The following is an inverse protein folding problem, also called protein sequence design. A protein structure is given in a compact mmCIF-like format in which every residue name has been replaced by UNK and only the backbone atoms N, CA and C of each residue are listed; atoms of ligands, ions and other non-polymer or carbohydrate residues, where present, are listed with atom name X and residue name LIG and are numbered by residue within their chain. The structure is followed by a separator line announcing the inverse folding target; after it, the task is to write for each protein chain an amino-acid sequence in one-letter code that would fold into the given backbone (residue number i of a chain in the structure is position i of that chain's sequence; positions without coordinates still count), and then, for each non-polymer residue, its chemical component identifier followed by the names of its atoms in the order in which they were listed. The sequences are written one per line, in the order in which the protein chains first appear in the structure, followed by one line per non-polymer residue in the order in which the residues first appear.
data_IF_188531974586
#
_entry.id   IF_188531974586
#
_cell.length_a   1.000
_cell.length_b   1.000
_cell.length_c   1.000
_cell.angle_alpha   90.00
_cell.angle_beta   90.00
_cell.angle_gamma   90.00
#
_symmetry.space_group_name_H-M   'P 1'
#
loop_
_entity.id
_entity.type
_entity.pdbx_description
1 polymer ?
#
# COMPACT_ATOMS: atom_id res chain seq x y z
N UNK A 1 44.72 39.41 99.61
CA UNK A 1 45.13 39.52 98.57
C UNK A 1 46.34 39.13 98.03
N UNK A 2 46.61 37.88 97.97
CA UNK A 2 47.69 37.34 97.85
C UNK A 2 48.04 37.18 96.46
N UNK A 3 49.21 38.22 96.40
CA UNK A 3 49.74 38.82 94.58
C UNK A 3 50.56 37.11 94.38
N UNK A 4 50.27 36.12 93.29
CA UNK A 4 50.55 35.13 93.10
C UNK A 4 51.92 35.88 92.15
N UNK A 5 53.02 35.44 92.95
CA UNK A 5 54.41 36.30 91.95
C UNK A 5 54.90 34.69 91.42
N UNK A 6 55.10 34.91 89.43
CA UNK A 6 54.96 34.26 88.79
C UNK A 6 56.04 33.89 88.96
N UNK A 7 56.54 32.64 89.12
CA UNK A 7 57.85 31.64 89.22
C UNK A 7 58.16 31.95 87.97
N UNK A 8 60.17 32.07 87.85
CA UNK A 8 60.57 32.47 86.38
C UNK A 8 60.30 31.55 85.41
N UNK A 9 60.15 30.21 85.77
CA UNK A 9 59.73 28.98 84.50
C UNK A 9 58.31 29.51 83.53
N UNK A 10 57.94 29.69 84.50
CA UNK A 10 55.96 30.57 84.12
C UNK A 10 56.02 31.42 82.96
N UNK A 11 57.05 32.25 83.16
CA UNK A 11 57.52 33.63 81.81
C UNK A 11 57.75 32.61 80.96
N UNK A 12 59.38 31.78 80.99
CA UNK A 12 59.63 31.13 79.99
C UNK A 12 58.80 30.72 79.06
N UNK A 13 58.10 29.58 79.98
CA UNK A 13 56.79 29.33 79.38
C UNK A 13 56.00 30.18 78.31
N UNK A 14 55.34 30.79 78.89
CA UNK A 14 54.35 31.80 78.13
C UNK A 14 54.94 32.83 77.46
N UNK A 15 56.26 33.21 77.18
CA UNK A 15 57.27 33.46 76.27
C UNK A 15 57.31 32.65 74.85
N UNK A 16 57.70 31.38 75.34
CA UNK A 16 57.88 30.03 74.24
C UNK A 16 56.53 30.18 73.42
N UNK A 17 55.47 30.03 74.27
CA UNK A 17 53.84 29.90 73.88
C UNK A 17 53.55 30.97 72.66
N UNK A 18 53.46 32.02 73.64
CA UNK A 18 53.54 33.26 72.33
C UNK A 18 54.23 33.18 71.23
N UNK A 19 55.37 33.11 71.05
CA UNK A 19 56.86 32.88 70.18
C UNK A 19 56.08 31.58 69.29
N UNK A 20 55.52 30.51 69.99
CA UNK A 20 55.10 29.22 68.86
C UNK A 20 53.53 29.29 68.28
N UNK A 21 52.96 30.37 68.79
CA UNK A 21 51.70 30.70 68.54
C UNK A 21 51.47 32.34 67.11
N UNK A 22 52.86 32.88 67.64
CA UNK A 22 53.13 34.01 66.21
C UNK A 22 53.69 33.04 65.03
N UNK A 23 54.76 32.40 65.11
CA UNK A 23 54.78 31.65 64.05
C UNK A 23 54.02 30.57 63.55
N UNK A 24 52.52 30.26 64.17
CA UNK A 24 51.99 29.43 63.62
C UNK A 24 50.77 30.52 63.30
N UNK A 25 50.58 31.67 63.23
CA UNK A 25 50.09 32.73 62.92
C UNK A 25 50.28 33.38 61.67
N UNK A 26 51.62 33.30 61.74
CA UNK A 26 52.46 33.60 60.42
C UNK A 26 52.36 32.63 59.65
N UNK A 27 52.52 31.27 59.55
CA UNK A 27 52.53 30.03 58.29
C UNK A 27 51.33 29.82 58.05
N UNK A 28 50.13 30.36 58.60
CA UNK A 28 48.65 30.26 58.52
C UNK A 28 48.19 31.22 57.63
N UNK A 29 48.64 33.17 58.03
CA UNK A 29 48.59 33.89 57.00
C UNK A 29 49.24 33.71 56.17
N UNK A 30 50.56 33.34 56.14
CA UNK A 30 51.57 32.99 54.64
C UNK A 30 50.97 31.86 53.36
N UNK A 31 50.26 30.91 54.09
CA UNK A 31 49.45 30.31 53.22
C UNK A 31 48.29 30.45 52.74
N UNK A 32 47.33 31.12 53.32
CA UNK A 32 45.72 31.50 53.09
C UNK A 32 45.93 31.96 50.92
N UNK A 33 46.71 33.49 50.85
CA UNK A 33 47.00 33.55 49.60
C UNK A 33 46.82 32.13 48.30
N UNK A 34 47.56 31.64 49.01
CA UNK A 34 48.21 30.05 47.99
C UNK A 34 46.38 29.16 47.68
N UNK A 35 45.79 29.29 49.16
CA UNK A 35 44.40 28.19 49.37
C UNK A 35 43.60 29.13 48.17
N UNK A 36 43.24 30.33 48.62
CA UNK A 36 42.47 31.37 47.80
C UNK A 36 42.32 31.34 46.30
N UNK A 37 44.15 31.53 45.76
CA UNK A 37 44.15 30.83 44.32
C UNK A 37 43.69 29.91 44.13
N UNK A 38 44.20 28.72 44.79
CA UNK A 38 43.73 27.41 44.24
C UNK A 38 41.82 27.10 43.97
N UNK A 39 41.47 27.77 45.39
CA UNK A 39 40.03 28.02 45.39
C UNK A 39 39.52 28.35 44.32
N UNK A 40 40.23 29.76 43.65
CA UNK A 40 39.39 30.70 42.74
C UNK A 40 39.91 30.01 41.25
N UNK A 41 40.82 28.48 40.92
CA UNK A 41 41.11 28.12 39.71
C UNK A 41 40.34 27.10 39.55
N UNK A 42 39.90 26.47 41.12
CA UNK A 42 38.65 25.05 40.89
C UNK A 42 37.12 25.92 40.35
N UNK A 43 37.25 27.26 41.16
CA UNK A 43 36.08 27.56 40.79
C UNK A 43 35.76 28.49 39.01
N UNK A 44 36.65 28.57 38.78
CA UNK A 44 36.99 29.02 37.84
C UNK A 44 36.45 27.46 36.46
N UNK A 45 37.40 26.69 36.95
CA UNK A 45 36.99 25.40 36.19
C UNK A 45 36.02 24.88 36.42
N UNK A 46 35.30 25.02 37.73
CA UNK A 46 33.54 24.68 37.79
C UNK A 46 32.76 25.27 36.51
N UNK A 47 32.62 26.48 36.75
CA UNK A 47 32.05 27.39 35.96
C UNK A 47 32.11 27.38 34.75
N UNK A 48 33.33 27.20 34.50
CA UNK A 48 33.68 26.61 32.38
C UNK A 48 32.93 25.30 32.55
N UNK A 49 32.95 24.11 33.37
CA UNK A 49 32.22 23.09 33.08
C UNK A 49 30.50 23.29 33.36
N UNK A 50 30.39 24.12 33.93
CA UNK A 50 28.68 24.44 34.12
C UNK A 50 28.56 25.21 32.84
N UNK A 51 29.24 25.81 32.33
CA UNK A 51 28.81 26.45 31.04
C UNK A 51 28.68 25.52 30.00
N UNK A 52 29.60 24.93 30.23
CA UNK A 52 29.37 23.48 28.55
C UNK A 52 28.40 22.51 29.00
N UNK A 53 28.07 22.31 30.03
CA UNK A 53 26.66 21.39 30.70
C UNK A 53 25.60 22.12 30.29
N UNK A 54 24.83 23.30 30.58
CA UNK A 54 24.34 24.37 30.37
C UNK A 54 24.04 24.51 28.55
N UNK A 55 25.39 24.29 27.93
CA UNK A 55 24.82 24.77 26.41
C UNK A 55 24.52 23.13 25.90
N UNK A 56 24.87 22.01 26.52
CA UNK A 56 24.59 20.83 26.20
C UNK A 56 23.19 20.71 26.77
N UNK A 57 22.41 20.67 27.38
CA UNK A 57 21.41 20.61 28.35
C UNK A 57 20.55 21.73 26.76
N UNK A 58 20.87 23.41 27.08
CA UNK A 58 19.83 23.63 25.65
C UNK A 58 19.39 22.97 24.48
N UNK A 59 20.94 22.46 24.05
CA UNK A 59 21.05 21.82 22.64
C UNK A 59 20.62 20.22 22.73
N UNK A 60 20.28 19.70 24.05
CA UNK A 60 19.35 18.61 23.88
C UNK A 60 17.60 19.17 24.12
N UNK A 61 17.72 20.02 24.78
CA UNK A 61 16.06 20.61 24.64
C UNK A 61 15.56 20.44 23.27
N UNK A 62 16.22 21.48 23.02
CA UNK A 62 15.91 22.14 21.36
C UNK A 62 15.80 20.79 20.19
N UNK A 63 16.92 19.57 20.58
CA UNK A 63 16.33 18.55 19.77
C UNK A 63 14.95 17.76 19.88
N UNK A 64 15.21 17.68 21.37
CA UNK A 64 13.81 17.09 21.94
C UNK A 64 12.66 17.66 21.63
N UNK A 65 12.52 18.98 21.65
CA UNK A 65 11.23 19.97 21.54
C UNK A 65 10.98 19.77 19.74
N UNK A 66 12.12 19.36 18.72
CA UNK A 66 12.08 19.00 17.19
C UNK A 66 11.48 17.86 17.23
N UNK A 67 12.01 16.77 18.12
CA UNK A 67 11.92 15.41 17.63
C UNK A 67 10.18 15.54 17.67
N UNK A 68 9.27 16.36 18.97
CA UNK A 68 7.86 15.75 19.53
C UNK A 68 7.17 16.48 18.54
N UNK A 69 7.68 17.18 17.70
CA UNK A 69 6.98 17.89 16.75
C UNK A 69 7.01 17.22 15.69
N UNK A 70 7.90 16.38 14.88
CA UNK A 70 8.51 15.42 13.94
C UNK A 70 7.34 14.26 14.18
N UNK A 71 7.50 13.65 15.56
CA UNK A 71 6.68 12.76 16.25
C UNK A 71 5.32 13.07 15.84
N UNK A 72 4.60 14.03 16.69
CA UNK A 72 2.99 14.16 16.37
C UNK A 72 3.02 14.56 15.05
N UNK A 73 3.61 15.07 13.75
CA UNK A 73 2.98 14.41 12.32
C UNK A 73 3.37 13.33 12.11
N UNK A 74 3.77 12.32 12.54
CA UNK A 74 4.04 11.04 12.06
C UNK A 74 3.04 10.40 12.79
N UNK A 75 2.28 10.35 14.02
CA UNK A 75 0.99 10.05 14.64
C UNK A 75 -0.12 10.34 13.43
N UNK A 76 -0.02 11.69 13.41
CA UNK A 76 -1.36 12.63 12.44
C UNK A 76 -1.34 11.62 11.19
N UNK A 77 -0.14 11.28 10.69
CA UNK A 77 -0.01 11.02 9.05
C UNK A 77 -0.68 9.12 9.47
N UNK A 78 0.01 8.78 10.17
CA UNK A 78 -0.20 7.46 10.53
C UNK A 78 -1.53 6.82 10.96
N UNK A 79 -2.40 8.15 11.46
CA UNK A 79 -3.75 7.93 11.79
C UNK A 79 -4.46 7.79 10.38
N UNK A 80 -4.07 9.35 9.85
CA UNK A 80 -5.06 9.28 8.63
C UNK A 80 -4.53 7.68 7.68
N UNK A 81 -3.54 7.27 7.34
CA UNK A 81 -2.92 6.15 6.42
C UNK A 81 -3.74 4.89 6.73
N UNK A 82 -4.39 4.99 8.77
CA UNK A 82 -4.65 3.39 9.18
C UNK A 82 -6.37 3.89 8.84
N UNK A 83 -6.91 4.91 8.92
CA UNK A 83 -8.24 5.25 8.55
C UNK A 83 -8.84 4.89 7.11
N UNK A 84 -7.81 5.47 6.12
CA UNK A 84 -7.90 5.16 4.83
C UNK A 84 -7.86 3.45 4.38
N UNK A 85 -6.97 2.95 5.10
CA UNK A 85 -6.87 1.47 5.05
C UNK A 85 -7.68 0.59 5.88
N UNK A 86 -8.51 1.45 6.73
CA UNK A 86 -9.51 0.92 7.08
C UNK A 86 -11.02 1.43 6.58
N UNK A 87 -11.03 2.38 5.54
CA UNK A 87 -11.99 2.34 4.40
C UNK A 87 -12.11 1.77 3.09
N UNK A 88 -10.83 1.25 3.11
CA UNK A 88 -10.82 0.49 1.95
C UNK A 88 -10.61 -1.07 1.98
N UNK A 89 -10.35 -1.21 3.50
CA UNK A 89 -10.64 -2.94 3.94
C UNK A 89 -12.31 -2.60 4.06
N UNK A 90 -13.15 -2.30 4.34
CA UNK A 90 -14.46 -1.81 4.54
C UNK A 90 -15.12 -2.14 3.36
N UNK A 91 -15.00 -1.62 2.37
CA UNK A 91 -15.06 -1.75 0.82
C UNK A 91 -15.01 -3.15 0.44
N UNK A 92 -13.68 -3.02 0.19
CA UNK A 92 -13.33 -4.66 -0.60
C UNK A 92 -13.48 -5.84 0.36
N UNK A 93 -13.37 -6.06 1.52
CA UNK A 93 -13.66 -7.07 2.38
C UNK A 93 -15.02 -7.62 1.49
N UNK A 94 -16.06 -7.09 2.36
CA UNK A 94 -17.40 -8.03 1.39
C UNK A 94 -17.91 -8.38 0.18
N UNK A 95 -16.66 -7.80 -0.24
CA UNK A 95 -16.91 -7.93 -1.53
C UNK A 95 -15.62 -9.30 -2.24
N UNK A 96 -14.73 -9.35 -1.92
CA UNK A 96 -13.72 -10.97 -1.56
C UNK A 96 -14.62 -11.53 -0.68
N UNK A 97 -14.80 -12.00 0.58
CA UNK A 97 -15.74 -12.82 0.82
C UNK A 97 -16.98 -13.35 0.06
N UNK A 98 -17.71 -12.79 -0.98
CA UNK A 98 -18.36 -12.80 -1.70
C UNK A 98 -17.58 -13.92 -3.47
N UNK A 99 -16.97 -13.21 -3.26
CA UNK A 99 -16.40 -13.72 -4.42
C UNK A 99 -15.32 -14.79 -4.30
N UNK A 100 -14.60 -15.26 -2.90
CA UNK A 100 -13.94 -16.13 -2.51
C UNK A 100 -14.36 -17.42 -2.81
N UNK A 101 -15.66 -18.18 -2.74
CA UNK A 101 -16.25 -19.53 -3.21
C UNK A 101 -16.29 -19.32 -4.54
N UNK A 102 -16.23 -18.24 -5.24
CA UNK A 102 -16.20 -18.14 -7.06
C UNK A 102 -14.86 -18.60 -7.39
N UNK A 103 -14.07 -18.05 -6.94
CA UNK A 103 -12.54 -18.25 -7.41
C UNK A 103 -12.54 -19.78 -6.75
N UNK A 104 -12.51 -20.07 -5.75
CA UNK A 104 -11.88 -21.56 -5.12
C UNK A 104 -12.89 -22.48 -6.37
N UNK A 105 -13.73 -22.53 -6.43
CA UNK A 105 -14.68 -23.27 -7.67
C UNK A 105 -14.12 -23.07 -8.97
N UNK A 106 -13.76 -21.85 -9.54
CA UNK A 106 -12.89 -22.16 -10.67
C UNK A 106 -11.39 -22.50 -10.71
N UNK A 107 -10.72 -22.43 -9.32
CA UNK A 107 -9.31 -23.34 -9.77
C UNK A 107 -9.63 -24.18 -9.41
N UNK A 108 -10.44 -25.11 -8.40
CA UNK A 108 -11.08 -26.67 -8.09
C UNK A 108 -11.53 -26.78 -9.62
N UNK A 109 -12.76 -26.45 -10.27
CA UNK A 109 -13.38 -27.03 -11.48
C UNK A 109 -12.43 -26.85 -12.47
N UNK A 110 -11.75 -25.86 -13.16
CA UNK A 110 -11.02 -25.20 -14.44
C UNK A 110 -9.85 -25.53 -14.54
N UNK A 111 -9.06 -26.10 -15.01
CA UNK A 111 -7.68 -26.51 -15.26
C UNK A 111 -7.08 -25.23 -16.37
N UNK A 112 -5.73 -25.45 -16.13
CA UNK A 112 -4.95 -24.13 -17.33
C UNK A 112 -5.23 -23.57 -18.46
N UNK A 113 -5.90 -25.03 -19.04
CA UNK A 113 -5.87 -25.09 -20.49
C UNK A 113 -7.68 -24.60 -20.63
N UNK A 114 -8.45 -24.74 -20.19
CA UNK A 114 -9.86 -24.32 -19.97
C UNK A 114 -10.00 -22.84 -19.45
N UNK A 115 -8.93 -21.96 -18.86
CA UNK A 115 -9.30 -20.89 -18.33
C UNK A 115 -8.43 -20.37 -19.82
N UNK A 116 -7.36 -20.68 -20.35
CA UNK A 116 -6.90 -20.06 -21.74
C UNK A 116 -7.72 -20.11 -22.86
N UNK A 117 -8.78 -21.46 -23.12
CA UNK A 117 -9.93 -21.15 -23.77
C UNK A 117 -11.06 -20.18 -23.47
N UNK A 118 -10.88 -20.14 -22.07
CA UNK A 118 -12.21 -19.51 -21.63
C UNK A 118 -11.99 -17.63 -22.81
N UNK A 119 -10.72 -17.44 -21.49
CA UNK A 119 -9.97 -15.93 -22.60
C UNK A 119 -10.13 -16.32 -23.50
N UNK A 120 -9.94 -16.75 -24.79
CA UNK A 120 -9.62 -17.03 -26.41
C UNK A 120 -11.49 -16.87 -26.40
N UNK A 121 -12.31 -17.66 -25.82
CA UNK A 121 -13.54 -17.46 -26.30
C UNK A 121 -14.08 -15.80 -25.95
N UNK A 122 -13.57 -15.11 -24.46
CA UNK A 122 -13.73 -14.05 -24.46
C UNK A 122 -13.98 -12.82 -25.50
N UNK A 123 -11.90 -12.83 -26.14
CA UNK A 123 -11.62 -12.12 -26.90
C UNK A 123 -12.42 -12.43 -28.06
N UNK A 124 -12.98 -13.41 -28.52
CA UNK A 124 -13.79 -13.75 -29.74
C UNK A 124 -15.03 -13.27 -29.43
N UNK A 125 -15.66 -12.84 -28.71
CA UNK A 125 -17.11 -12.40 -28.42
C UNK A 125 -17.44 -10.87 -28.83
N UNK A 126 -16.80 -9.72 -29.16
CA UNK A 126 -16.60 -8.81 -29.71
C UNK A 126 -16.98 -8.77 -31.35
N UNK A 127 -16.26 -9.95 -32.13
CA UNK A 127 -16.38 -9.80 -33.06
C UNK A 127 -17.46 -10.76 -33.67
N UNK A 128 -17.64 -11.88 -33.08
CA UNK A 128 -19.00 -12.77 -32.65
C UNK A 128 -20.47 -11.84 -33.19
N UNK A 129 -20.10 -10.54 -31.64
CA UNK A 129 -21.50 -9.69 -31.72
C UNK A 129 -21.26 -8.78 -33.49
N UNK A 130 -20.04 -8.25 -33.48
CA UNK A 130 -20.33 -7.32 -34.67
C UNK A 130 -20.92 -8.51 -36.18
N UNK A 131 -20.35 -9.53 -36.28
CA UNK A 131 -21.11 -10.45 -37.07
C UNK A 131 -22.37 -11.01 -36.81
N UNK A 132 -22.71 -10.91 -35.58
CA UNK A 132 -24.31 -11.06 -35.39
C UNK A 132 -24.84 -10.17 -35.88
N UNK A 133 -24.69 -8.86 -35.32
CA UNK A 133 -25.49 -7.39 -35.88
C UNK A 133 -25.20 -7.47 -37.31
N UNK A 134 -24.37 -8.22 -38.03
CA UNK A 134 -24.41 -7.95 -39.87
C UNK A 134 -25.51 -9.15 -40.19
N UNK A 135 -25.76 -9.55 -40.03
CA UNK A 135 -26.82 -10.73 -40.03
C UNK A 135 -28.16 -10.58 -39.70
N UNK A 136 -28.20 -9.79 -38.54
CA UNK A 136 -29.90 -9.41 -38.18
C UNK A 136 -30.71 -8.94 -39.87
N UNK A 137 -30.37 -8.05 -40.87
CA UNK A 137 -31.17 -7.74 -41.67
C UNK A 137 -31.78 -8.95 -42.88
N UNK A 138 -30.38 -9.57 -42.85
CA UNK A 138 -30.54 -11.10 -43.60
C UNK A 138 -31.82 -12.37 -42.97
N UNK A 139 -31.63 -12.34 -41.37
CA UNK A 139 -32.20 -13.60 -40.83
C UNK A 139 -33.93 -12.79 -40.81
N UNK A 140 -33.92 -11.34 -40.88
CA UNK A 140 -35.14 -10.67 -41.20
C UNK A 140 -35.71 -11.11 -42.18
N UNK A 141 -35.18 -10.69 -43.78
CA UNK A 141 -35.72 -11.22 -44.98
C UNK A 141 -36.15 -12.65 -45.06
N UNK A 142 -35.74 -13.61 -44.46
CA UNK A 142 -35.64 -15.04 -44.03
C UNK A 142 -37.12 -15.59 -43.71
N UNK A 143 -38.23 -14.02 -42.90
CA UNK A 143 -39.51 -14.90 -42.78
C UNK A 143 -40.25 -14.37 -44.12
N UNK A 144 -40.01 -13.90 -45.17
CA UNK A 144 -40.49 -13.89 -46.13
C UNK A 144 -40.17 -14.54 -47.06
N UNK A 145 -39.06 -15.68 -47.19
CA UNK A 145 -39.06 -16.50 -48.39
C UNK A 145 -39.81 -17.86 -48.21
N UNK A 146 -40.35 -18.26 -47.38
CA UNK A 146 -41.17 -19.33 -47.18
C UNK A 146 -42.33 -19.43 -47.74
N UNK A 147 -42.72 -18.41 -48.43
CA UNK A 147 -44.38 -18.18 -49.60
C UNK A 147 -43.67 -18.67 -50.82
N UNK A 148 -42.22 -17.56 -51.12
CA UNK A 148 -41.79 -17.90 -52.87
C UNK A 148 -41.28 -19.39 -52.55
N UNK A 149 -40.58 -19.83 -51.96
CA UNK A 149 -40.30 -21.43 -51.96
C UNK A 149 -41.75 -22.61 -52.47
N UNK A 150 -43.02 -21.78 -52.01
CA UNK A 150 -43.98 -22.84 -51.92
C UNK A 150 -44.34 -22.46 -53.39
N UNK A 151 -44.37 -21.13 -54.01
CA UNK A 151 -44.79 -21.03 -55.64
C UNK A 151 -44.05 -21.47 -56.39
N UNK A 152 -42.54 -21.13 -56.24
CA UNK A 152 -41.26 -22.43 -56.89
C UNK A 152 -41.76 -23.74 -57.23
N UNK A 153 -42.44 -24.59 -55.89
CA UNK A 153 -42.88 -25.82 -56.26
C UNK A 153 -44.15 -26.15 -57.14
N UNK A 154 -44.95 -25.30 -56.84
CA UNK A 154 -46.37 -24.97 -57.96
C UNK A 154 -45.70 -24.68 -59.29
N UNK A 155 -44.88 -24.31 -59.53
CA UNK A 155 -45.14 -23.64 -61.02
C UNK A 155 -43.88 -24.59 -61.60
N UNK A 156 -43.26 -25.61 -60.70
CA UNK A 156 -42.45 -26.85 -61.15
C UNK A 156 -43.05 -27.70 -61.44
N UNK A 157 -44.26 -27.75 -60.58
CA UNK A 157 -45.46 -29.13 -60.56
C UNK A 157 -45.82 -29.21 -61.73
N UNK A 158 -46.59 -27.44 -62.17
CA UNK A 158 -47.51 -27.23 -63.28
C UNK A 158 -46.22 -27.33 -64.80
N UNK A 159 -44.87 -27.32 -64.85
CA UNK A 159 -44.15 -27.78 -65.96
C UNK A 159 -44.48 -29.13 -66.34
N UNK A 160 -44.04 -29.54 -64.76
CA UNK A 160 -44.18 -31.45 -65.07
C UNK A 160 -45.43 -31.69 -65.56
N UNK A 161 -46.74 -31.48 -64.93
CA UNK A 161 -48.00 -31.30 -65.39
C UNK A 161 -48.14 -31.22 -67.09
N UNK A 162 -47.65 -29.83 -67.67
CA UNK A 162 -47.51 -29.80 -68.81
C UNK A 162 -46.77 -30.81 -70.19
N UNK A 163 -45.57 -30.67 -69.62
CA UNK A 163 -44.92 -32.03 -69.96
C UNK A 163 -45.66 -33.23 -70.41
N UNK A 164 -46.20 -33.75 -69.20
CA UNK A 164 -46.92 -35.14 -69.16
C UNK A 164 -48.56 -34.78 -69.78
N UNK A 165 -49.25 -33.78 -70.10
CA UNK A 165 -50.51 -33.43 -70.75
C UNK A 165 -50.34 -32.96 -72.07
N UNK A 166 -49.32 -33.33 -73.25
CA UNK A 166 -49.34 -33.50 -74.22
C UNK A 166 -49.95 -34.26 -75.05
N UNK A 167 -51.07 -34.03 -75.89
CA UNK A 167 -52.01 -34.86 -76.32
C UNK A 167 -51.31 -34.81 -77.95
N UNK A 168 -50.84 -35.85 -78.47
CA UNK A 168 -50.35 -36.17 -79.70
C UNK A 168 -49.17 -37.56 -79.67
N UNK A 169 -49.17 -38.36 -78.73
CA UNK A 169 -48.08 -39.72 -79.01
C UNK A 169 -49.04 -40.90 -78.79
N UNK A 170 -50.49 -40.78 -78.19
CA UNK A 170 -51.31 -42.16 -78.84
C UNK A 170 -52.02 -42.39 -80.50
N UNK A 171 -51.19 -41.36 -81.33
CA UNK A 171 -51.46 -41.67 -83.03
C UNK A 171 -50.66 -42.24 -83.53
N UNK A 172 -49.39 -42.37 -82.55
CA UNK A 172 -48.38 -42.91 -83.79
C UNK A 172 -48.54 -44.45 -83.56
N UNK A 173 -49.03 -45.12 -82.36
CA UNK A 173 -49.00 -46.56 -82.53
C UNK A 173 -50.13 -47.44 -83.33
N UNK A 174 -51.15 -46.51 -83.67
CA UNK A 174 -51.69 -47.17 -85.21
C UNK A 174 -51.29 -47.52 -86.65
N UNK A 175 -49.83 -46.90 -86.60
CA UNK A 175 -49.34 -47.28 -87.94
C UNK A 175 -48.28 -47.88 -88.03
N UNK A 176 -48.14 -48.90 -87.02
CA UNK A 176 -47.32 -50.37 -86.93
C UNK A 176 -47.83 -51.63 -87.16
N UNK A 177 -49.23 -51.12 -87.13
CA UNK A 177 -49.58 -52.81 -87.33
C UNK A 177 -50.63 -53.39 -88.78
N UNK A 178 -49.98 -52.49 -89.50
CA UNK A 178 -50.91 -52.28 -90.96
C UNK A 178 -49.28 -52.44 -92.25
N UNK A 179 -48.19 -53.24 -91.54
CA UNK A 179 -47.57 -53.81 -92.44
C UNK A 179 -46.89 -55.05 -92.00
N UNK A 180 -47.19 -55.78 -91.89
CA UNK A 180 -46.68 -57.19 -92.03
C UNK A 180 -48.03 -58.39 -93.02
N UNK A 181 -47.50 -58.30 -94.04
CA UNK A 181 -47.73 -59.30 -95.19
C UNK A 181 -46.59 -59.34 -96.05
#
# INVERSE_FOLDING_TARGET
MSALVPRPHDVVRGVRDVVGWTVATTALVASLPGRIGALLDEVEALVERIDLVTRRADHVVTRAALATVEVETVVVDTARLSATAQELLDLYAPLAARAAPLAARFVDEIGEDEVHAAVALIDYLPELTVRMTAIMPILATLDTVAPEIHELLEVVKDVRQAIQGVPGFSFFRRRGEARDT
#
